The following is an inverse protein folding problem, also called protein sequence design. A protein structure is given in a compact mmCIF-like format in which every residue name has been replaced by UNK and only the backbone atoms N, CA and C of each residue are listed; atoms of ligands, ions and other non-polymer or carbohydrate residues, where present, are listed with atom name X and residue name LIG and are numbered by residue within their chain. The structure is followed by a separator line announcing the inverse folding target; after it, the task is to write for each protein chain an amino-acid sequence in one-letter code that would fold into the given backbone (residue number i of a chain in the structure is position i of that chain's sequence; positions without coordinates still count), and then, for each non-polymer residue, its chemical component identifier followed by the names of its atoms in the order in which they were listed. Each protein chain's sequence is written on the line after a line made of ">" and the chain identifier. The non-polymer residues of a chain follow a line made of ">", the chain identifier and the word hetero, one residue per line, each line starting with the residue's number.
data_IF_198963789128
#
_entry.id   IF_198963789128
#
_cell.length_a   1.000
_cell.length_b   1.000
_cell.length_c   1.000
_cell.angle_alpha   90.00
_cell.angle_beta   90.00
_cell.angle_gamma   90.00
#
_symmetry.space_group_name_H-M   'P 1'
#
loop_
_entity.id
_entity.type
_entity.pdbx_description
1 polymer ?
#
# COMPACT_ATOMS: atom_id res chain seq x y z
N UNK A 1 23.91 -41.73 73.45
CA UNK A 1 24.63 -40.56 73.60
C UNK A 1 24.51 -40.09 72.66
N UNK A 2 22.82 -39.26 73.00
CA UNK A 2 22.50 -38.13 71.79
C UNK A 2 23.42 -37.15 70.96
N UNK A 3 23.45 -37.05 69.68
CA UNK A 3 23.35 -35.22 69.97
C UNK A 3 22.44 -35.60 68.20
N UNK A 4 21.20 -35.28 67.80
CA UNK A 4 20.96 -34.63 66.81
C UNK A 4 21.27 -33.75 65.32
N UNK A 5 20.56 -33.74 64.70
CA UNK A 5 20.24 -32.78 63.50
C UNK A 5 19.92 -33.30 61.69
N UNK A 6 18.82 -33.14 62.14
CA UNK A 6 17.96 -32.67 60.35
C UNK A 6 18.62 -32.57 59.25
N UNK A 7 18.20 -33.91 58.26
CA UNK A 7 18.05 -34.00 56.68
C UNK A 7 17.66 -32.72 56.06
N UNK A 8 19.17 -32.47 55.90
CA UNK A 8 19.27 -30.89 54.39
C UNK A 8 19.49 -31.76 53.11
N UNK A 9 18.81 -31.49 52.63
CA UNK A 9 18.89 -31.72 50.85
C UNK A 9 18.16 -31.50 50.18
N UNK A 10 16.82 -31.67 50.82
CA UNK A 10 15.21 -31.82 49.44
C UNK A 10 14.67 -30.07 49.11
N UNK A 11 15.15 -29.30 49.70
CA UNK A 11 14.67 -27.83 49.37
C UNK A 11 15.14 -27.66 48.06
N UNK A 12 16.52 -27.72 47.75
CA UNK A 12 17.29 -26.87 46.95
C UNK A 12 16.92 -27.05 45.83
N UNK A 13 16.85 -28.61 45.82
CA UNK A 13 16.47 -29.09 44.07
C UNK A 13 15.01 -29.37 43.67
N UNK A 14 14.08 -28.98 44.12
CA UNK A 14 12.57 -28.89 43.94
C UNK A 14 12.52 -26.81 43.81
N UNK A 15 13.24 -26.30 44.47
CA UNK A 15 13.31 -24.88 44.19
C UNK A 15 13.58 -24.50 42.55
N UNK A 16 14.29 -25.33 41.99
CA UNK A 16 15.27 -25.10 40.96
C UNK A 16 14.55 -25.56 40.03
N UNK A 17 14.11 -26.67 40.21
CA UNK A 17 13.03 -27.40 39.34
C UNK A 17 11.99 -26.84 38.94
N UNK A 18 11.23 -26.06 39.93
CA UNK A 18 9.98 -25.16 39.52
C UNK A 18 10.09 -24.02 39.13
N UNK A 19 11.52 -23.29 39.62
CA UNK A 19 11.53 -21.64 38.99
C UNK A 19 12.19 -22.31 37.19
N UNK A 20 12.13 -23.64 36.90
CA UNK A 20 13.01 -24.07 35.68
C UNK A 20 11.38 -24.18 35.10
N UNK A 21 10.31 -24.72 35.23
CA UNK A 21 9.11 -25.35 34.46
C UNK A 21 8.29 -23.59 34.75
N UNK A 22 8.20 -23.00 35.74
CA UNK A 22 7.84 -21.38 35.28
C UNK A 22 8.04 -20.65 34.30
N UNK A 23 9.59 -20.83 34.35
CA UNK A 23 10.21 -19.64 33.52
C UNK A 23 10.31 -20.59 31.69
N UNK A 24 10.14 -21.73 31.68
CA UNK A 24 9.00 -22.48 30.33
C UNK A 24 8.07 -21.98 30.37
N UNK A 25 6.80 -22.03 31.12
CA UNK A 25 5.74 -21.74 30.85
C UNK A 25 5.47 -20.63 30.36
N UNK A 26 6.33 -19.16 31.12
CA UNK A 26 6.24 -17.63 30.55
C UNK A 26 6.44 -17.52 29.52
N UNK A 27 7.93 -18.37 29.15
CA UNK A 27 8.07 -18.17 27.65
C UNK A 27 6.89 -18.88 26.58
N UNK A 28 6.43 -20.32 26.79
CA UNK A 28 5.46 -20.33 25.64
C UNK A 28 4.31 -19.90 25.88
N UNK A 29 3.40 -19.35 27.03
CA UNK A 29 2.71 -17.68 26.67
C UNK A 29 2.84 -16.94 26.36
N UNK A 30 4.08 -16.56 26.85
CA UNK A 30 4.83 -15.01 25.73
C UNK A 30 5.03 -15.29 24.55
N UNK A 31 5.15 -16.40 23.74
CA UNK A 31 5.08 -16.45 22.45
C UNK A 31 4.12 -17.19 21.67
N UNK A 32 3.31 -17.41 22.53
CA UNK A 32 1.69 -17.75 22.23
C UNK A 32 1.06 -16.31 21.82
N UNK A 33 0.90 -15.75 23.50
CA UNK A 33 0.59 -14.05 22.88
C UNK A 33 1.20 -13.25 22.11
N UNK A 34 2.35 -13.31 21.54
CA UNK A 34 3.19 -12.44 20.91
C UNK A 34 2.66 -12.76 19.37
N UNK A 35 2.97 -13.98 19.28
CA UNK A 35 2.82 -14.30 17.69
C UNK A 35 1.11 -14.17 17.25
N UNK A 36 0.24 -14.43 18.60
CA UNK A 36 -1.46 -14.06 18.15
C UNK A 36 -1.54 -12.80 17.78
N UNK A 37 -0.79 -11.72 18.34
CA UNK A 37 -1.15 -10.20 18.62
C UNK A 37 -0.32 -9.78 17.34
N UNK A 38 0.92 -10.06 16.72
CA UNK A 38 1.35 -9.97 15.43
C UNK A 38 0.67 -10.44 14.31
N UNK A 39 -0.02 -11.91 14.60
CA UNK A 39 -0.99 -12.08 13.64
C UNK A 39 -2.49 -11.13 13.44
N UNK A 40 -2.87 -10.79 14.57
CA UNK A 40 -3.49 -10.06 14.30
C UNK A 40 -3.38 -8.55 13.83
N UNK A 41 -2.35 -8.22 14.25
CA UNK A 41 -1.87 -7.06 14.03
C UNK A 41 -1.29 -7.11 12.06
N UNK A 42 -1.06 -7.75 11.61
CA UNK A 42 -0.66 -7.93 10.39
C UNK A 42 -2.18 -8.24 9.50
N UNK A 43 -3.18 -8.80 10.06
CA UNK A 43 -4.62 -8.86 9.10
C UNK A 43 -5.08 -7.53 9.29
N UNK A 44 -4.80 -6.55 9.79
CA UNK A 44 -5.19 -5.32 9.52
C UNK A 44 -4.35 -4.38 8.73
N UNK A 45 -3.24 -4.48 8.66
CA UNK A 45 -2.70 -3.81 7.62
C UNK A 45 -2.99 -4.58 5.94
N UNK A 46 -3.12 -6.18 5.92
CA UNK A 46 -3.37 -6.10 4.45
C UNK A 46 -4.55 -5.62 4.09
N UNK A 47 -6.03 -5.54 5.14
CA UNK A 47 -7.19 -4.89 5.09
C UNK A 47 -7.17 -3.13 4.56
N UNK A 48 -5.80 -2.77 4.93
CA UNK A 48 -6.26 -1.39 4.67
C UNK A 48 -5.11 -1.06 3.25
N UNK A 49 -3.96 -1.85 2.72
CA UNK A 49 -3.61 -2.37 1.63
C UNK A 49 -4.42 -2.54 0.60
N UNK A 50 -5.36 -3.34 0.88
CA UNK A 50 -6.52 -4.33 -0.39
C UNK A 50 -7.25 -2.92 -0.29
N UNK A 51 -8.23 -2.43 0.19
CA UNK A 51 -8.78 -1.52 0.13
C UNK A 51 -8.31 -0.30 -0.49
N UNK A 52 -7.16 0.16 0.01
CA UNK A 52 -6.54 1.21 -1.19
C UNK A 52 -6.34 0.95 -2.47
N UNK A 53 -5.84 -0.33 -2.61
CA UNK A 53 -5.56 -0.92 -3.89
C UNK A 53 -6.76 -0.65 -4.84
N UNK A 54 -7.96 -1.31 -4.17
CA UNK A 54 -9.22 -1.61 -5.01
C UNK A 54 -9.38 -0.29 -4.79
N UNK A 55 -9.73 0.76 -4.58
CA UNK A 55 -9.71 2.25 -4.98
C UNK A 55 -9.07 2.93 -6.09
N UNK A 56 -7.50 2.38 -6.12
CA UNK A 56 -7.04 2.81 -6.90
C UNK A 56 -7.23 2.16 -8.05
N UNK A 57 -7.27 0.66 -7.98
CA UNK A 57 -7.66 -0.09 -9.30
C UNK A 57 -9.19 0.27 -10.51
N UNK A 58 -10.14 1.13 -9.28
CA UNK A 58 -11.58 1.33 -9.25
C UNK A 58 -11.19 2.45 -10.24
N UNK A 59 -10.73 3.83 -9.91
CA UNK A 59 -10.14 4.59 -10.54
C UNK A 59 -9.05 4.82 -12.00
N UNK A 60 -8.46 3.35 -11.62
CA UNK A 60 -7.82 3.50 -12.97
C UNK A 60 -8.31 2.88 -13.87
N UNK A 61 -9.40 2.13 -13.76
CA UNK A 61 -10.33 1.34 -14.58
C UNK A 61 -11.32 1.96 -15.31
N UNK A 62 -11.63 3.30 -14.69
CA UNK A 62 -12.78 4.58 -14.93
C UNK A 62 -11.58 5.33 -16.00
N UNK A 63 -10.77 6.05 -16.02
CA UNK A 63 -9.69 6.47 -16.25
C UNK A 63 -9.29 5.83 -17.62
N UNK A 64 -9.05 4.67 -17.46
CA UNK A 64 -8.96 3.87 -18.98
C UNK A 64 -10.43 3.27 -19.96
N UNK A 65 -11.53 3.57 -19.94
CA UNK A 65 -12.50 3.34 -20.24
C UNK A 65 -12.84 4.75 -20.73
N UNK A 66 -12.53 5.68 -20.62
CA UNK A 66 -12.79 7.24 -20.63
C UNK A 66 -11.42 7.70 -22.21
N UNK A 67 -10.38 7.00 -21.90
CA UNK A 67 -9.24 7.07 -22.59
C UNK A 67 -9.71 6.27 -23.95
N UNK A 68 -10.22 4.67 -24.06
CA UNK A 68 -11.07 4.16 -24.86
C UNK A 68 -11.71 4.97 -25.95
N UNK A 69 -12.48 5.29 -24.94
CA UNK A 69 -14.23 6.14 -25.53
C UNK A 69 -13.53 7.09 -26.34
N UNK A 70 -12.08 7.89 -25.96
CA UNK A 70 -12.14 9.19 -26.84
C UNK A 70 -10.67 8.63 -27.76
N UNK A 71 -10.40 7.68 -27.94
CA UNK A 71 -9.75 6.69 -29.39
C UNK A 71 -8.17 7.45 -29.23
N UNK A 72 -7.81 7.41 -27.57
CA UNK A 72 -6.48 7.50 -27.41
C UNK A 72 -5.36 6.87 -28.25
N UNK A 73 -4.67 7.14 -28.65
CA UNK A 73 -3.33 6.23 -29.21
C UNK A 73 -2.67 5.89 -28.03
N UNK A 74 -1.67 4.64 -28.25
CA UNK A 74 -0.78 4.13 -27.07
C UNK A 74 0.13 5.18 -26.56
N UNK A 75 0.87 6.08 -27.34
CA UNK A 75 1.45 7.27 -26.81
C UNK A 75 0.83 8.77 -26.43
N UNK A 76 -0.33 8.96 -26.35
CA UNK A 76 -0.75 9.80 -25.98
C UNK A 76 -1.57 9.17 -24.94
N UNK A 77 -2.02 7.88 -24.19
CA UNK A 77 -2.25 7.21 -23.07
C UNK A 77 -1.19 7.56 -22.29
N UNK A 78 0.28 7.64 -22.72
CA UNK A 78 1.21 7.55 -21.45
C UNK A 78 1.47 8.98 -21.31
N UNK A 79 0.89 10.08 -21.98
CA UNK A 79 1.27 11.74 -22.05
C UNK A 79 -0.36 11.56 -20.87
N UNK A 80 -1.45 11.17 -21.46
CA UNK A 80 -2.68 11.59 -20.48
C UNK A 80 -2.37 10.83 -19.27
N UNK A 81 -1.83 10.35 -19.14
CA UNK A 81 -1.69 9.61 -17.54
C UNK A 81 -0.66 10.37 -16.92
N UNK A 82 0.45 10.93 -17.71
CA UNK A 82 0.76 12.02 -16.72
C UNK A 82 0.58 13.38 -16.44
N UNK A 83 -0.49 13.82 -17.30
CA UNK A 83 -1.00 14.25 -17.39
C UNK A 83 -1.45 14.53 -15.80
N UNK A 84 -2.28 13.61 -15.86
CA UNK A 84 -3.44 13.22 -14.51
C UNK A 84 -2.69 13.11 -13.49
N UNK A 85 -1.47 12.35 -13.35
CA UNK A 85 -0.84 12.44 -12.14
C UNK A 85 0.26 13.71 -11.76
N UNK A 86 0.20 14.93 -12.48
CA UNK A 86 -0.12 15.64 -12.09
C UNK A 86 1.64 17.02 -12.43
N UNK A 87 2.01 15.91 -13.25
CA UNK A 87 3.35 16.09 -13.95
C UNK A 87 3.49 17.22 -14.76
N UNK A 88 4.46 18.43 -15.20
CA UNK A 88 4.49 18.97 -16.43
C UNK A 88 5.11 18.54 -17.69
N UNK A 89 4.71 19.52 -18.93
CA UNK A 89 5.32 19.35 -19.75
C UNK A 89 6.69 18.89 -19.98
N UNK A 90 7.45 19.57 -18.97
CA UNK A 90 8.84 19.15 -18.91
C UNK A 90 9.24 18.28 -18.29
N UNK A 91 8.65 17.74 -17.46
CA UNK A 91 8.94 16.04 -16.72
C UNK A 91 7.88 15.34 -17.31
N UNK A 92 7.31 15.21 -18.32
CA UNK A 92 6.92 14.32 -19.06
C UNK A 92 7.43 14.27 -19.94
N UNK A 93 8.55 15.41 -20.72
CA UNK A 93 9.04 14.91 -21.96
C UNK A 93 10.29 14.23 -21.45
N UNK A 94 11.03 14.05 -20.04
CA UNK A 94 12.11 14.03 -19.50
C UNK A 94 11.87 12.39 -19.38
N UNK A 95 10.38 12.07 -18.44
CA UNK A 95 10.14 11.01 -18.17
C UNK A 95 9.66 9.86 -19.18
N UNK A 96 9.36 10.58 -20.47
CA UNK A 96 9.21 9.95 -21.94
C UNK A 96 10.25 9.67 -22.82
N UNK A 97 11.52 10.40 -22.45
CA UNK A 97 12.71 10.06 -23.09
C UNK A 97 12.42 11.25 -24.46
N UNK A 98 11.27 11.83 -24.74
CA UNK A 98 10.71 12.87 -26.01
C UNK A 98 11.24 14.63 -25.73
N UNK A 99 10.80 15.61 -26.84
CA UNK A 99 11.02 16.49 -26.68
C UNK A 99 9.99 17.01 -26.15
N UNK A 100 9.87 18.57 -25.16
CA UNK A 100 9.08 19.21 -25.09
C UNK A 100 7.96 19.12 -26.27
N UNK A 101 8.55 19.88 -27.19
CA UNK A 101 7.04 20.28 -28.35
C UNK A 101 6.74 19.30 -28.42
N UNK A 102 7.36 17.61 -28.79
CA UNK A 102 6.39 16.51 -29.05
C UNK A 102 5.45 16.19 -27.77
N UNK A 103 5.51 16.52 -26.79
CA UNK A 103 4.68 16.45 -25.57
C UNK A 103 3.48 16.97 -25.74
N UNK A 104 3.98 18.84 -26.21
CA UNK A 104 3.19 19.82 -26.49
C UNK A 104 1.77 19.46 -27.38
N UNK A 105 2.43 19.00 -28.43
CA UNK A 105 2.03 18.47 -29.87
C UNK A 105 0.60 17.15 -29.22
N UNK A 106 0.97 16.19 -28.55
CA UNK A 106 0.23 15.27 -27.79
C UNK A 106 -0.36 15.53 -27.11
N UNK A 107 -0.17 16.59 -26.45
CA UNK A 107 -1.21 17.05 -25.14
C UNK A 107 -2.59 18.18 -26.43
N UNK A 108 -2.04 18.54 -26.77
CA UNK A 108 -3.08 19.48 -28.50
C UNK A 108 -4.14 18.63 -28.53
N UNK A 109 -3.69 17.34 -29.14
CA UNK A 109 -4.34 15.96 -29.54
C UNK A 109 -5.17 15.59 -29.02
N UNK A 110 -5.03 15.36 -27.72
CA UNK A 110 -5.64 14.64 -26.59
C UNK A 110 -6.83 15.77 -26.46
N UNK A 111 -6.22 16.84 -26.11
CA UNK A 111 -7.29 18.23 -25.96
C UNK A 111 -8.45 17.84 -26.99
N UNK A 112 -7.92 17.96 -28.11
CA UNK A 112 -8.91 17.94 -29.38
C UNK A 112 -9.68 16.78 -29.72
N UNK A 113 -9.66 15.57 -28.96
CA UNK A 113 -10.11 14.38 -29.11
C UNK A 113 -11.41 14.59 -28.01
N UNK A 114 -10.72 14.94 -27.07
CA UNK A 114 -11.46 15.06 -25.69
C UNK A 114 -12.90 16.30 -26.01
N UNK A 115 -12.52 16.83 -26.67
CA UNK A 115 -13.43 17.95 -26.96
C UNK A 115 -13.23 19.33 -26.01
N UNK A 116 -11.95 19.75 -25.20
CA UNK A 116 -11.55 20.36 -24.15
C UNK A 116 -10.25 21.47 -24.58
N UNK A 117 -10.22 22.79 -24.04
CA UNK A 117 -8.81 23.30 -23.95
C UNK A 117 -7.86 23.58 -23.51
N UNK A 118 -7.75 22.63 -22.44
CA UNK A 118 -6.84 22.34 -21.96
C UNK A 118 -6.72 21.29 -20.69
N UNK A 119 -5.33 21.36 -20.03
CA UNK A 119 -5.13 20.53 -18.64
C UNK A 119 -6.00 20.46 -17.90
N UNK A 120 -6.54 21.62 -17.34
CA UNK A 120 -7.89 22.05 -16.08
C UNK A 120 -8.89 21.64 -16.65
N UNK A 121 -9.40 21.79 -18.18
CA UNK A 121 -10.84 20.69 -18.30
C UNK A 121 -11.04 19.62 -18.05
N UNK A 122 -9.44 18.79 -19.10
CA UNK A 122 -9.36 17.58 -18.75
C UNK A 122 -9.29 16.84 -17.23
N UNK A 123 -8.88 17.47 -16.67
CA UNK A 123 -8.94 17.17 -15.08
C UNK A 123 -10.26 17.21 -14.71
N UNK A 124 -11.14 18.30 -14.83
CA UNK A 124 -12.25 18.65 -14.53
C UNK A 124 -13.04 17.02 -14.87
N UNK A 125 -12.96 16.53 -16.27
CA UNK A 125 -13.94 15.77 -16.80
C UNK A 125 -13.47 14.60 -16.60
N UNK A 126 -12.59 14.60 -15.51
CA UNK A 126 -12.32 12.92 -15.23
C UNK A 126 -12.79 13.11 -13.55
N UNK A 127 -12.59 14.34 -12.64
CA UNK A 127 -12.94 14.12 -11.59
C UNK A 127 -14.43 14.56 -11.45
N UNK A 128 -15.26 15.24 -12.58
CA UNK A 128 -16.77 15.52 -12.09
C UNK A 128 -16.85 13.87 -12.34
N UNK A 129 -16.84 13.19 -13.77
CA UNK A 129 -17.25 11.79 -13.63
C UNK A 129 -17.11 10.64 -12.26
N UNK A 130 -15.70 10.95 -11.73
CA UNK A 130 -15.27 10.20 -10.24
C UNK A 130 -16.48 10.57 -9.30
N UNK A 131 -16.80 12.06 -9.31
CA UNK A 131 -17.44 12.32 -7.76
C UNK A 131 -19.38 12.14 -7.97
N UNK A 132 -19.63 11.83 -9.96
CA UNK A 132 -21.03 11.84 -10.12
C UNK A 132 -21.61 9.89 -10.31
N UNK A 133 -20.35 9.45 -9.98
CA UNK A 133 -20.78 7.90 -10.06
C UNK A 133 -20.12 7.43 -8.77
#
# INVERSE_FOLDING_TARGET
>A
MSIFGLQRGGTSWQLREALEISASFGLIIGSVLGMRSVAVARRSQLQAEDALRSASGAFAKVVNEKFERWGLTRAELDVAWLVIKGFSTRETAELRGTSEGTVKSQCNAIYRKVGVTGRAQLLSLIVEDLLLD
#
